data_IF_239908598822
#
_entry.id   IF_239908598822
#
_cell.length_a   1.000
_cell.length_b   1.000
_cell.length_c   1.000
_cell.angle_alpha   90.00
_cell.angle_beta   90.00
_cell.angle_gamma   90.00
#
_symmetry.space_group_name_H-M   'P 1'
#
loop_
_entity.id
_entity.type
_entity.pdbx_description
1 polymer ?
#
# COMPACT_ATOMS: atom_id res chain seq x y z
N UNK A 1 -10.50 -19.53 6.09
CA UNK A 1 -9.00 -19.66 7.05
C UNK A 1 -9.72 -18.41 8.03
N UNK A 2 -9.09 -19.45 9.34
CA UNK A 2 -9.15 -18.22 10.65
C UNK A 2 -8.32 -17.28 10.46
N UNK A 3 -8.12 -16.35 11.33
CA UNK A 3 -7.84 -14.97 11.09
C UNK A 3 -7.67 -14.00 12.63
N UNK A 4 -6.39 -13.45 12.71
CA UNK A 4 -6.35 -12.98 13.52
C UNK A 4 -6.44 -10.92 13.13
N UNK A 5 -7.21 -10.02 13.97
CA UNK A 5 -7.63 -8.86 13.52
C UNK A 5 -7.37 -8.37 14.55
N UNK A 6 -6.88 -7.17 14.67
CA UNK A 6 -6.77 -6.06 15.75
C UNK A 6 -6.01 -5.05 15.44
N UNK A 7 -5.90 -3.47 15.93
CA UNK A 7 -5.38 -2.56 15.93
C UNK A 7 -3.86 -2.38 16.70
N UNK A 8 -2.60 -2.31 15.49
CA UNK A 8 -1.39 -2.32 16.70
C UNK A 8 -0.98 -1.45 16.90
N UNK A 9 -0.14 -1.01 17.47
CA UNK A 9 0.73 0.43 18.27
C UNK A 9 2.07 0.31 17.93
N UNK A 10 2.83 0.22 16.44
CA UNK A 10 4.11 0.26 16.52
C UNK A 10 4.99 1.36 16.01
N UNK A 11 6.24 1.09 16.32
CA UNK A 11 7.21 2.17 16.66
C UNK A 11 7.79 1.50 15.52
N UNK A 12 8.65 2.77 14.03
CA UNK A 12 9.21 2.56 12.91
C UNK A 12 10.56 2.41 13.44
N UNK A 13 11.24 3.25 14.40
CA UNK A 13 12.31 3.18 14.61
C UNK A 13 12.52 2.77 16.21
N UNK A 14 13.49 2.75 16.59
CA UNK A 14 13.51 2.24 18.01
C UNK A 14 13.85 4.07 19.38
N UNK A 15 14.51 4.63 18.17
CA UNK A 15 14.62 5.91 19.20
C UNK A 15 13.48 6.90 18.63
N UNK A 16 12.47 6.40 18.12
CA UNK A 16 11.30 7.70 17.59
C UNK A 16 10.52 7.17 18.64
N UNK A 17 9.85 8.54 19.00
CA UNK A 17 8.64 9.02 19.58
C UNK A 17 7.10 8.82 19.37
N UNK A 18 7.21 8.60 18.25
CA UNK A 18 6.17 8.58 17.46
C UNK A 18 5.59 7.07 17.09
N UNK A 19 4.47 7.02 17.12
CA UNK A 19 3.89 5.41 17.00
C UNK A 19 2.97 5.44 15.64
N UNK A 20 3.16 4.27 14.71
CA UNK A 20 2.05 3.92 14.14
C UNK A 20 1.16 3.49 14.41
N UNK A 21 -0.18 3.48 13.90
CA UNK A 21 -1.09 2.92 14.46
C UNK A 21 -2.12 1.78 13.32
N UNK A 22 -1.35 0.96 13.20
CA UNK A 22 -1.52 -0.06 11.80
C UNK A 22 -3.30 -1.07 11.93
N UNK A 23 -4.10 -0.85 11.20
CA UNK A 23 -4.70 -1.96 11.54
C UNK A 23 -4.98 -2.89 10.44
N UNK A 24 -4.78 -4.54 11.19
CA UNK A 24 -4.09 -5.61 10.73
C UNK A 24 -5.63 -6.49 10.55
N UNK A 25 -5.38 -7.58 9.49
CA UNK A 25 -6.37 -8.94 9.06
C UNK A 25 -5.14 -9.75 8.82
N UNK A 26 -4.86 -10.69 9.22
CA UNK A 26 -3.75 -11.78 9.47
C UNK A 26 -4.57 -13.03 8.96
N UNK A 27 -3.76 -13.76 8.38
CA UNK A 27 -4.51 -14.89 7.67
C UNK A 27 -3.22 -16.02 9.45
N UNK A 28 -4.09 -16.80 9.88
CA UNK A 28 -3.90 -18.28 10.60
C UNK A 28 -4.12 -19.67 10.15
N UNK A 29 -3.11 -20.71 10.16
CA UNK A 29 -3.68 -21.62 10.03
C UNK A 29 -4.69 -22.53 10.89
N UNK A 30 -5.93 -23.04 9.98
CA UNK A 30 -7.11 -23.35 11.22
C UNK A 30 -6.36 -24.50 12.43
N UNK A 31 -5.27 -25.04 11.86
CA UNK A 31 -5.13 -26.31 12.55
C UNK A 31 -3.99 -26.08 14.11
N UNK A 32 -2.93 -25.15 13.67
CA UNK A 32 -1.70 -24.55 14.59
C UNK A 32 -2.48 -23.30 15.15
N UNK A 33 -3.20 -22.52 14.50
CA UNK A 33 -3.71 -20.80 15.10
C UNK A 33 -2.58 -19.93 14.75
N UNK A 34 -1.41 -20.34 14.34
CA UNK A 34 -0.40 -19.45 14.19
C UNK A 34 -0.76 -18.85 13.02
N UNK A 35 0.02 -17.81 12.66
CA UNK A 35 0.62 -16.74 11.64
C UNK A 35 0.67 -17.80 10.25
N UNK A 36 0.10 -17.72 9.21
CA UNK A 36 0.25 -18.70 7.95
C UNK A 36 0.71 -17.72 6.89
N UNK A 37 1.41 -18.29 5.92
CA UNK A 37 1.75 -17.41 4.56
C UNK A 37 0.47 -16.76 3.91
N UNK A 38 0.24 -16.14 3.62
CA UNK A 38 -0.63 -15.55 2.55
C UNK A 38 -0.54 -15.46 1.33
N UNK A 39 -1.40 -15.62 0.15
CA UNK A 39 -1.11 -15.40 -1.03
C UNK A 39 -0.39 -14.10 -1.59
N UNK A 40 -1.19 -12.94 -0.92
CA UNK A 40 -1.09 -11.40 -0.93
C UNK A 40 -0.75 -10.76 0.25
N UNK A 41 0.03 -9.90 0.36
CA UNK A 41 -0.19 -8.34 1.50
C UNK A 41 -0.76 -7.66 0.75
N UNK A 42 -1.74 -6.78 0.90
CA UNK A 42 -2.45 -5.11 1.05
C UNK A 42 -1.90 -4.45 1.93
N UNK A 43 -0.91 -3.65 0.92
CA UNK A 43 -1.03 -2.27 2.09
C UNK A 43 -1.63 -1.21 1.62
N UNK A 44 -2.20 -1.16 2.67
CA UNK A 44 -3.32 0.69 2.85
C UNK A 44 -2.90 1.68 3.39
N UNK A 45 -2.54 2.50 2.58
CA UNK A 45 -2.03 3.90 2.96
C UNK A 45 -3.02 4.75 3.74
N UNK A 46 -3.45 5.54 4.58
CA UNK A 46 -4.79 6.17 4.86
C UNK A 46 -4.13 7.64 4.37
N UNK A 47 -5.49 8.00 4.59
CA UNK A 47 -5.56 9.83 4.35
C UNK A 47 -5.38 10.44 5.58
N UNK A 48 -6.08 11.87 5.50
CA UNK A 48 -6.07 12.91 6.45
C UNK A 48 -7.40 12.60 7.13
N UNK A 49 -7.63 12.63 8.10
CA UNK A 49 -9.05 12.09 9.18
C UNK A 49 -9.72 13.33 9.21
N UNK A 50 -10.95 13.05 9.22
CA UNK A 50 -12.07 13.41 9.21
C UNK A 50 -12.82 12.94 10.29
N UNK A 51 -12.80 13.24 11.35
CA UNK A 51 -13.19 12.90 12.90
C UNK A 51 -14.04 13.49 13.31
N UNK A 52 -15.43 12.93 13.94
CA UNK A 52 -16.32 14.16 14.55
C UNK A 52 -17.24 14.78 13.84
N UNK A 53 -17.70 14.14 12.68
CA UNK A 53 -18.26 14.28 11.87
C UNK A 53 -19.84 14.12 11.78
N UNK A 54 -20.13 13.14 12.42
CA UNK A 54 -21.49 12.49 12.83
C UNK A 54 -22.02 11.64 11.74
N UNK A 55 -21.25 11.56 10.86
CA UNK A 55 -21.74 11.13 9.24
C UNK A 55 -21.08 9.62 9.46
N UNK A 56 -22.13 8.20 9.93
CA UNK A 56 -21.57 7.00 9.96
C UNK A 56 -20.89 6.25 9.36
N UNK A 57 -20.88 6.71 7.82
CA UNK A 57 -19.96 5.89 7.15
C UNK A 57 -18.85 6.66 6.95
N UNK A 58 -18.29 7.91 7.41
CA UNK A 58 -17.23 8.75 7.47
C UNK A 58 -16.28 7.64 8.85
N UNK A 59 -17.53 7.90 9.70
CA UNK A 59 -16.86 7.58 11.28
C UNK A 59 -16.33 5.58 10.97
N UNK A 60 -16.91 5.03 10.12
CA UNK A 60 -17.14 3.82 9.75
C UNK A 60 -15.54 3.23 9.07
N UNK A 61 -15.80 4.49 7.68
CA UNK A 61 -14.14 4.21 7.31
C UNK A 61 -13.14 4.93 7.89
N UNK A 62 -13.38 5.67 9.15
CA UNK A 62 -12.05 5.70 9.81
C UNK A 62 -11.42 4.86 10.54
N UNK A 63 -12.28 4.08 10.56
CA UNK A 63 -11.67 2.88 11.81
C UNK A 63 -11.10 1.67 10.90
N UNK A 64 -9.37 1.84 11.38
CA UNK A 64 -8.28 1.21 11.00
C UNK A 64 -8.69 -0.23 10.53
N UNK A 65 -9.45 -0.97 11.59
CA UNK A 65 -9.92 -2.93 11.73
C UNK A 65 -10.75 -2.92 10.84
N UNK A 66 -12.19 -1.61 10.60
CA UNK A 66 -12.93 -1.94 9.97
C UNK A 66 -12.53 -2.07 8.38
N UNK A 67 -11.70 -1.03 8.02
CA UNK A 67 -10.72 -0.41 6.47
C UNK A 67 -10.36 -2.15 6.23
N UNK A 68 -9.31 -2.57 7.44
CA UNK A 68 -9.14 -4.03 7.11
C UNK A 68 -9.76 -5.66 6.86
N UNK A 69 -11.04 -5.03 7.51
CA UNK A 69 -11.77 -5.81 6.88
C UNK A 69 -12.41 -5.78 5.56
N UNK A 70 -12.49 -4.50 5.22
CA UNK A 70 -13.15 -4.31 3.84
C UNK A 70 -11.74 -4.53 2.46
N UNK A 71 -10.72 -4.66 3.05
CA UNK A 71 -9.62 -4.71 2.02
C UNK A 71 -9.56 -6.33 2.22
N UNK A 72 -9.52 -7.01 3.39
CA UNK A 72 -9.91 -8.67 2.84
C UNK A 72 -10.86 -9.44 1.76
N UNK A 73 -12.09 -8.33 2.24
CA UNK A 73 -13.44 -8.58 1.73
C UNK A 73 -13.53 -8.56 0.10
N UNK A 74 -12.11 -7.57 -0.09
CA UNK A 74 -12.13 -7.25 -1.81
C UNK A 74 -10.99 -7.99 -2.50
N UNK A 75 -9.96 -8.18 -1.69
CA UNK A 75 -8.90 -8.83 -2.88
C UNK A 75 -8.97 -10.74 -2.07
N UNK A 76 -10.48 -11.32 -1.31
CA UNK A 76 -10.12 -12.56 -0.66
C UNK A 76 -9.77 -12.81 0.52
N UNK A 77 -10.22 -14.06 1.02
CA UNK A 77 -10.17 -14.59 2.43
C UNK A 77 -8.16 -15.11 2.70
N UNK A 78 -7.70 -15.13 1.33
CA UNK A 78 -5.98 -15.82 1.45
C UNK A 78 -5.24 -14.50 1.53
N UNK A 79 -5.57 -13.23 1.76
CA UNK A 79 -4.12 -12.48 1.75
C UNK A 79 -4.16 -11.84 2.74
N UNK A 80 -2.82 -11.08 3.19
CA UNK A 80 -3.03 -10.05 4.40
C UNK A 80 -3.33 -8.95 4.04
N UNK A 81 -4.02 -8.53 5.14
CA UNK A 81 -4.42 -6.92 4.93
C UNK A 81 -3.60 -5.71 6.29
N UNK A 82 -2.69 -4.83 5.59
CA UNK A 82 -2.30 -3.66 6.50
C UNK A 82 -2.52 -2.57 6.34
N UNK A 83 -3.52 -1.96 6.90
CA UNK A 83 -3.90 -0.80 6.67
C UNK A 83 -3.25 0.19 8.13
N UNK A 84 -2.18 1.44 7.20
CA UNK A 84 -1.45 2.21 7.50
C UNK A 84 -1.72 3.81 7.96
N UNK A 85 -2.15 4.09 9.32
CA UNK A 85 -2.37 5.42 9.57
C UNK A 85 -0.98 6.53 9.66
N UNK A 86 -0.88 7.74 9.12
CA UNK A 86 0.28 8.06 9.43
C UNK A 86 0.15 8.69 11.31
N UNK A 87 2.15 8.34 11.66
CA UNK A 87 2.32 8.45 12.62
C UNK A 87 2.11 9.74 13.37
N UNK A 88 1.98 10.99 12.49
CA UNK A 88 1.56 12.47 12.98
C UNK A 88 0.69 13.46 12.42
N UNK A 89 0.13 14.05 12.59
CA UNK A 89 -1.30 14.61 11.93
C UNK A 89 -0.91 16.38 12.57
N UNK A 90 -0.98 17.05 11.79
CA UNK A 90 -1.28 18.36 12.16
C UNK A 90 -2.65 19.12 11.51
N UNK A 91 -3.57 19.08 12.73
CA UNK A 91 -4.84 19.41 12.39
C UNK A 91 -5.71 17.57 11.77
N UNK A 92 -6.07 18.03 10.88
CA UNK A 92 -6.75 16.52 10.47
C UNK A 92 -5.66 16.24 9.22
N UNK A 93 -4.76 17.06 8.83
CA UNK A 93 -3.46 16.77 7.84
C UNK A 93 -2.76 15.43 8.55
N UNK A 94 -2.98 14.80 7.73
CA UNK A 94 -1.52 13.18 7.72
C UNK A 94 0.10 13.77 7.22
N UNK A 95 0.94 13.50 8.13
CA UNK A 95 2.23 13.59 7.99
C UNK A 95 3.13 12.40 7.48
N UNK A 96 3.43 11.91 6.53
CA UNK A 96 4.32 10.89 6.40
C UNK A 96 5.49 10.93 6.05
N UNK A 97 5.94 12.19 6.69
CA UNK A 97 7.80 12.44 6.64
C UNK A 97 8.56 11.02 7.04
N UNK A 98 8.26 9.81 7.49
CA UNK A 98 8.84 8.74 8.17
C UNK A 98 8.96 7.97 6.42
N UNK A 99 8.11 8.39 5.73
CA UNK A 99 8.38 7.47 4.49
C UNK A 99 8.10 8.70 3.09
N UNK A 100 8.76 9.73 3.58
CA UNK A 100 8.15 10.88 2.26
C UNK A 100 9.74 11.72 2.92
N UNK A 101 11.51 11.70 2.71
CA UNK A 101 12.18 12.82 3.42
C UNK A 101 11.38 14.00 3.36
N UNK A 102 10.71 14.82 2.48
CA UNK A 102 10.42 16.37 2.17
C UNK A 102 9.34 16.31 1.84
N UNK A 103 8.51 17.06 2.84
CA UNK A 103 7.06 17.61 3.23
C UNK A 103 7.00 18.67 4.08
N UNK A 104 5.65 19.43 3.72
CA UNK A 104 5.72 20.65 4.60
C UNK A 104 5.33 20.32 5.83
N UNK A 105 4.64 21.63 6.23
CA UNK A 105 3.75 21.39 7.79
C UNK A 105 2.40 20.70 7.53
N UNK A 106 1.65 20.70 6.95
CA UNK A 106 0.63 20.37 6.19
C UNK A 106 0.74 18.27 5.75
N UNK A 107 2.05 18.10 5.73
CA UNK A 107 2.57 16.68 4.89
C UNK A 107 2.64 16.54 3.07
N UNK A 108 2.20 17.75 2.88
CA UNK A 108 2.39 17.64 1.42
C UNK A 108 3.76 17.72 0.79
N UNK A 109 3.66 16.36 -0.67
CA UNK A 109 5.59 16.42 -0.64
C UNK A 109 6.05 18.21 -1.73
N UNK A 110 7.14 18.27 -0.98
CA UNK A 110 8.20 18.79 -2.18
C UNK A 110 8.19 18.33 -3.21
N UNK A 111 8.71 17.12 -3.04
CA UNK A 111 8.84 15.93 -4.34
C UNK A 111 8.93 14.86 -4.00
N UNK A 112 9.25 13.32 -4.77
CA UNK A 112 9.32 12.31 -4.71
C UNK A 112 11.03 11.92 -5.41
N UNK A 113 11.71 11.25 -4.37
CA UNK A 113 12.80 11.37 -4.26
C UNK A 113 13.57 9.83 -3.62
N UNK A 114 14.03 9.14 -5.16
CA UNK A 114 14.05 7.61 -4.53
C UNK A 114 15.14 7.15 -4.01
N UNK A 115 16.25 8.01 -3.24
CA UNK A 115 17.60 7.94 -2.94
C UNK A 115 17.53 7.05 -1.56
N UNK A 116 17.97 6.17 -0.97
CA UNK A 116 18.19 5.56 -0.16
C UNK A 116 16.29 4.92 0.19
N UNK A 117 15.41 4.99 -0.55
CA UNK A 117 14.49 3.75 -0.66
C UNK A 117 13.48 4.02 0.60
N UNK A 118 12.95 5.52 1.00
CA UNK A 118 12.31 5.52 2.12
C UNK A 118 11.12 4.93 2.55
N UNK A 119 10.37 4.83 1.37
CA UNK A 119 8.95 4.66 1.55
C UNK A 119 8.61 2.95 1.68
N UNK A 120 9.85 2.25 0.57
CA UNK A 120 9.77 0.82 0.88
C UNK A 120 10.73 0.35 2.25
N UNK A 121 11.74 1.03 2.36
CA UNK A 121 12.35 0.98 3.50
C UNK A 121 11.64 0.48 4.44
N UNK A 122 10.78 1.71 5.01
CA UNK A 122 9.95 2.20 5.91
C UNK A 122 8.25 1.23 5.93
N UNK A 123 7.93 1.02 4.78
CA UNK A 123 6.83 -0.33 4.92
C UNK A 123 7.18 -1.52 5.04
N UNK A 124 8.64 -1.67 4.80
CA UNK A 124 9.12 -3.34 5.07
C UNK A 124 9.00 -3.01 6.97
N UNK A 125 9.95 -2.01 7.58
CA UNK A 125 10.39 -2.20 8.83
C UNK A 125 9.57 -1.75 9.41
N UNK A 126 8.19 -1.50 8.92
CA UNK A 126 6.70 -0.99 9.75
C UNK A 126 5.98 -2.84 10.14
N UNK A 127 5.82 -3.75 9.16
CA UNK A 127 5.74 -4.42 8.54
C UNK A 127 5.95 -5.80 9.32
N UNK A 128 7.03 -5.58 9.42
CA UNK A 128 8.46 -6.45 10.18
C UNK A 128 8.08 -6.42 11.83
N UNK A 129 7.92 -5.32 12.22
CA UNK A 129 7.52 -4.78 13.63
C UNK A 129 6.21 -5.33 14.35
N UNK A 130 5.27 -4.78 13.61
CA UNK A 130 4.01 -5.07 13.53
C UNK A 130 3.61 -7.19 13.48
N UNK A 131 4.83 -7.45 12.55
CA UNK A 131 4.50 -8.87 12.68
C UNK A 131 5.26 -9.04 14.13
N UNK A 132 6.14 -9.27 14.39
CA UNK A 132 6.65 -9.25 15.70
C UNK A 132 5.65 -9.08 16.83
N UNK A 133 4.95 -7.90 17.12
CA UNK A 133 4.16 -8.07 18.17
C UNK A 133 2.79 -8.58 17.91
N UNK A 134 2.36 -9.11 16.50
CA UNK A 134 1.17 -10.24 16.41
C UNK A 134 1.65 -11.83 17.08
N UNK A 135 3.05 -11.97 16.79
CA UNK A 135 3.46 -13.22 17.40
C UNK A 135 3.75 -13.21 19.03
N UNK A 136 4.17 -11.77 19.46
CA UNK A 136 4.02 -12.41 21.21
C UNK A 136 2.46 -12.01 21.60
N UNK A 137 1.23 -11.19 21.02
CA UNK A 137 0.52 -11.34 21.17
C UNK A 137 -0.22 -12.93 21.36
N UNK A 138 -0.22 -13.64 20.29
CA UNK A 138 -0.73 -15.09 19.94
C UNK A 138 0.29 -16.29 20.67
N UNK A 139 1.51 -15.85 20.86
CA UNK A 139 2.31 -16.78 21.81
C UNK A 139 2.08 -16.48 23.26
N UNK A 140 1.99 -15.26 23.61
CA UNK A 140 1.51 -14.94 25.23
C UNK A 140 0.11 -15.32 25.31
N UNK A 141 -0.66 -15.71 24.73
CA UNK A 141 -2.67 -16.43 24.63
C UNK A 141 -1.76 -17.98 24.81
N UNK A 142 -1.08 -18.53 24.44
CA UNK A 142 -0.56 -19.90 24.21
C UNK A 142 0.59 -20.32 25.44
N UNK A 143 0.54 -21.32 26.93
CA UNK A 143 1.37 -22.13 27.49
C UNK A 143 2.80 -22.70 25.99
N UNK A 144 3.82 -22.53 26.63
CA UNK A 144 4.62 -23.08 25.86
C UNK A 144 4.26 -24.24 25.06
N UNK A 145 4.30 -24.09 23.73
CA UNK A 145 4.47 -25.56 22.98
C UNK A 145 5.08 -25.29 21.63
N UNK A 146 6.68 -25.50 21.32
CA UNK A 146 7.22 -25.41 20.16
C UNK A 146 6.01 -25.89 19.33
N UNK A 147 6.30 -25.20 17.88
CA UNK A 147 5.66 -25.72 16.65
C UNK A 147 6.60 -25.84 15.73
N UNK A 148 6.36 -27.30 15.02
CA UNK A 148 7.65 -28.05 14.67
C UNK A 148 7.41 -27.32 12.72
N UNK A 149 8.12 -27.25 12.34
CA UNK A 149 7.60 -26.65 10.73
C UNK A 149 7.14 -27.84 9.95
N UNK A 150 6.17 -27.81 9.44
CA UNK A 150 5.94 -28.94 8.41
C UNK A 150 6.31 -28.41 6.98
N UNK A 151 7.43 -28.76 6.44
CA UNK A 151 7.46 -28.56 5.31
C UNK A 151 6.96 -28.97 3.80
N UNK A 152 6.04 -27.63 3.35
CA UNK A 152 5.24 -27.95 1.99
C UNK A 152 6.36 -27.10 0.90
N UNK A 153 6.47 -27.64 0.09
CA UNK A 153 7.91 -27.83 -1.31
C UNK A 153 6.74 -26.64 -2.03
N UNK A 154 7.84 -25.95 -2.68
CA UNK A 154 7.34 -24.91 -3.55
C UNK A 154 6.39 -23.73 -2.75
N UNK A 155 6.52 -22.68 -2.43
CA UNK A 155 5.46 -21.41 -1.85
C UNK A 155 6.00 -20.40 -2.91
N UNK A 156 5.47 -19.74 -3.95
CA UNK A 156 6.10 -18.74 -4.57
C UNK A 156 5.89 -17.62 -3.41
N UNK A 157 6.83 -16.47 -3.15
CA UNK A 157 6.63 -15.00 -2.66
C UNK A 157 5.49 -14.99 -2.53
N UNK A 158 4.64 -14.31 -1.51
CA UNK A 158 3.65 -13.62 -1.44
C UNK A 158 3.33 -12.44 -2.46
N UNK A 159 2.14 -12.15 -3.05
CA UNK A 159 2.19 -10.76 -3.89
C UNK A 159 2.01 -9.50 -3.47
N UNK A 160 2.26 -8.74 -3.86
CA UNK A 160 1.74 -7.00 -2.63
C UNK A 160 0.71 -6.33 -3.59
N UNK A 161 -0.17 -5.78 -3.06
CA UNK A 161 -0.97 -5.23 -3.55
C UNK A 161 -0.50 -3.61 -2.48
N UNK A 162 -0.65 -2.74 -3.52
CA UNK A 162 -0.36 -1.47 -2.56
C UNK A 162 -1.22 -0.54 -2.84
N UNK A 163 -2.36 0.29 -2.00
CA UNK A 163 -3.14 1.15 -2.23
C UNK A 163 -3.34 2.32 -1.04
N UNK A 164 -2.90 3.68 -1.77
CA UNK A 164 -3.25 4.64 -1.31
C UNK A 164 -4.69 5.47 -1.43
N UNK A 165 -4.77 5.96 -0.34
CA UNK A 165 -6.28 6.43 -0.04
C UNK A 165 -5.93 7.98 0.34
N UNK A 166 -6.71 9.00 -0.69
CA UNK A 166 -6.56 10.20 -0.05
C UNK A 166 -5.14 11.04 0.23
N UNK A 167 -4.78 11.17 1.15
CA UNK A 167 -3.10 11.67 1.13
C UNK A 167 -2.35 10.53 1.26
N UNK A 168 -2.68 9.53 1.45
CA UNK A 168 -1.95 7.90 1.93
C UNK A 168 -1.57 7.77 0.05
N UNK A 169 -2.45 8.21 -0.88
CA UNK A 169 -1.58 8.34 -2.17
C UNK A 169 0.01 8.96 -2.44
N UNK A 170 0.12 9.62 -1.48
CA UNK A 170 1.28 10.15 -1.22
C UNK A 170 2.98 9.30 -0.84
N UNK A 171 2.53 8.43 -0.61
CA UNK A 171 3.49 7.21 0.09
C UNK A 171 3.24 6.38 -1.32
N UNK A 172 2.36 6.07 -2.10
CA UNK A 172 2.20 5.47 -3.15
C UNK A 172 3.33 6.07 -4.51
N UNK A 173 3.10 7.74 -4.44
CA UNK A 173 4.20 8.19 -5.31
C UNK A 173 5.23 7.96 -5.34
N UNK A 174 5.52 7.87 -3.69
CA UNK A 174 7.36 7.49 -3.60
C UNK A 174 7.45 6.03 -3.92
N UNK A 175 6.65 5.12 -3.50
CA UNK A 175 7.20 3.68 -3.71
C UNK A 175 6.99 3.51 -5.24
N UNK A 176 5.98 4.24 -5.63
CA UNK A 176 6.20 4.05 -7.70
C UNK A 176 7.59 4.73 -7.94
N UNK A 177 7.97 5.91 -7.41
CA UNK A 177 9.20 6.39 -7.90
C UNK A 177 10.41 5.81 -7.56
N UNK A 178 10.29 4.76 -6.24
CA UNK A 178 11.26 3.99 -6.16
C UNK A 178 11.83 3.01 -6.60
N UNK A 179 10.49 2.22 -6.98
CA UNK A 179 10.25 0.83 -8.03
C UNK A 179 10.98 1.54 -9.57
N UNK A 180 10.49 2.47 -10.23
CA UNK A 180 11.06 2.98 -11.03
C UNK A 180 12.46 3.12 -11.28
N UNK A 181 13.32 3.21 -9.98
CA UNK A 181 14.85 3.66 -9.38
C UNK A 181 15.40 1.95 -9.18
N UNK A 182 14.81 1.11 -8.93
CA UNK A 182 15.38 -0.65 -8.62
C UNK A 182 15.57 -1.35 -10.23
N UNK A 183 17.20 -1.15 -10.33
CA UNK A 183 17.55 -2.53 -11.44
C UNK A 183 17.01 -3.42 -10.62
N UNK A 184 17.06 -4.80 -11.98
CA UNK A 184 16.25 -5.85 -11.76
C UNK A 184 18.01 -6.17 -11.40
N UNK A 185 18.67 -7.19 -10.21
CA UNK A 185 19.56 -7.84 -9.98
C UNK A 185 19.93 -8.46 -10.69
N UNK A 186 20.56 -8.53 -11.44
CA UNK A 186 20.86 -9.68 -12.54
C UNK A 186 21.63 -10.78 -11.91
N UNK A 187 20.93 -12.10 -12.05
CA UNK A 187 20.83 -13.46 -11.79
C UNK A 187 22.58 -13.29 -11.60
N UNK A 188 23.20 -12.84 -11.91
CA UNK A 188 24.76 -12.86 -11.86
C UNK A 188 25.66 -12.91 -10.90
N UNK A 189 24.90 -12.04 -9.99
CA UNK A 189 26.37 -11.94 -8.50
C UNK A 189 25.21 -12.06 -7.21
N UNK A 190 23.82 -12.57 -7.43
CA UNK A 190 23.57 -13.19 -6.26
C UNK A 190 23.99 -14.32 -5.30
N UNK A 191 24.64 -14.17 -3.94
CA UNK A 191 25.43 -15.71 -3.04
C UNK A 191 24.17 -16.24 -3.30
N UNK A 192 22.90 -16.63 -3.09
CA UNK A 192 22.12 -16.98 -2.93
C UNK A 192 21.54 -18.11 -3.73
N UNK A 193 22.01 -18.68 -5.11
CA UNK A 193 21.98 -20.23 -5.74
C UNK A 193 22.39 -21.14 -4.89
N UNK A 194 21.22 -21.41 -3.84
CA UNK A 194 21.20 -22.34 -2.84
C UNK A 194 20.87 -22.61 -1.36
N UNK A 195 20.26 -21.42 -0.82
CA UNK A 195 19.51 -21.46 0.33
C UNK A 195 17.76 -21.76 0.17
N UNK A 196 17.32 -22.65 0.47
CA UNK A 196 15.80 -22.58 0.58
C UNK A 196 14.90 -21.78 1.22
N UNK A 197 14.29 -20.70 0.05
CA UNK A 197 13.22 -19.44 0.63
C UNK A 197 12.70 -19.77 1.86
N UNK A 198 13.00 -19.26 2.73
CA UNK A 198 12.61 -18.91 4.07
C UNK A 198 10.84 -18.73 3.51
N UNK A 199 9.71 -19.18 3.97
CA UNK A 199 8.52 -18.42 3.47
C UNK A 199 8.19 -17.30 4.86
N UNK A 200 8.27 -16.27 4.09
CA UNK A 200 7.89 -15.15 4.46
C UNK A 200 6.23 -14.26 4.42
N UNK A 201 5.85 -14.56 5.73
CA UNK A 201 4.66 -13.39 5.73
C UNK A 201 4.67 -12.22 4.98
N UNK A 202 6.22 -11.67 5.09
CA UNK A 202 5.93 -9.66 5.31
C UNK A 202 7.34 -9.58 3.84
N UNK A 203 7.49 -9.48 3.70
CA UNK A 203 8.77 -8.81 2.97
C UNK A 203 9.97 -8.26 3.36
N UNK A 204 11.12 -8.87 3.81
CA UNK A 204 11.94 -8.73 4.69
C UNK A 204 13.17 -7.70 4.33
N UNK A 205 13.08 -7.41 3.13
CA UNK A 205 14.02 -5.96 2.81
C UNK A 205 13.55 -5.46 1.15
N UNK A 206 13.40 -4.08 1.11
CA UNK A 206 13.09 -3.65 0.74
C UNK A 206 12.99 -3.94 -1.31
N UNK A 207 14.07 -4.46 -1.74
CA UNK A 207 14.15 -5.05 -3.07
C UNK A 207 13.03 -6.37 -3.00
N UNK A 208 13.10 -7.21 -2.14
CA UNK A 208 11.73 -8.28 -1.99
C UNK A 208 10.47 -7.44 -2.19
N UNK A 209 9.66 -6.75 -1.40
CA UNK A 209 8.61 -5.60 -1.41
C UNK A 209 8.51 -5.42 -2.92
N UNK A 210 9.79 -3.99 -3.49
CA UNK A 210 9.20 -3.65 -4.95
C UNK A 210 9.23 -4.88 -5.59
N UNK A 211 9.86 -5.84 -5.66
CA UNK A 211 10.00 -7.09 -6.38
C UNK A 211 8.49 -7.98 -6.61
N UNK A 212 7.84 -7.92 -5.02
CA UNK A 212 6.48 -8.30 -5.29
C UNK A 212 5.44 -7.45 -5.55
N UNK A 213 5.22 -6.22 -6.19
CA UNK A 213 4.54 -5.66 -6.42
C UNK A 213 3.66 -5.82 -7.40
N UNK A 214 2.58 -6.70 -7.76
CA UNK A 214 1.59 -6.58 -9.06
C UNK A 214 0.62 -5.86 -9.24
N UNK A 215 0.08 -5.09 -7.95
CA UNK A 215 -0.92 -4.13 -8.25
C UNK A 215 -1.19 -2.35 -7.52
N UNK A 216 -1.53 -1.76 -7.85
CA UNK A 216 -1.17 -0.32 -7.79
C UNK A 216 -2.54 0.86 -7.32
N UNK A 217 -2.70 0.71 -6.32
CA UNK A 217 -4.43 1.54 -6.53
C UNK A 217 -4.12 2.35 -6.00
N UNK A 218 -4.88 3.92 -6.76
CA UNK A 218 -4.83 5.40 -6.25
C UNK A 218 -6.10 5.33 -5.73
N UNK A 219 -6.83 5.64 -4.42
CA UNK A 219 -8.08 5.29 -3.98
C UNK A 219 -7.70 6.96 -3.98
N UNK A 220 -8.90 7.54 -4.39
CA UNK A 220 -9.43 9.08 -4.29
C UNK A 220 -8.24 9.43 -3.74
N UNK A 221 -7.10 10.00 -4.71
CA UNK A 221 -5.90 10.90 -4.14
C UNK A 221 -6.16 11.98 -4.38
N UNK A 222 -5.81 12.43 -3.38
CA UNK A 222 -5.74 14.38 -3.45
C UNK A 222 -4.93 14.95 -2.49
N UNK A 223 -4.54 16.06 -2.84
CA UNK A 223 -3.42 17.43 -2.03
C UNK A 223 -4.59 18.58 -2.01
N UNK A 224 -3.76 19.59 -1.18
CA UNK A 224 -4.33 21.01 -1.26
C UNK A 224 -3.51 22.16 -2.40
N UNK A 225 -2.39 20.98 -3.22
CA UNK A 225 -1.18 21.68 -3.49
C UNK A 225 -1.13 20.34 -4.88
N UNK A 226 -0.20 20.58 -6.10
CA UNK A 226 0.14 19.81 -6.73
C UNK A 226 0.85 18.71 -6.24
N UNK A 227 1.06 17.51 -6.79
CA UNK A 227 1.68 16.23 -6.78
C UNK A 227 0.56 15.16 -6.02
N UNK A 228 -0.38 15.40 -6.58
CA UNK A 228 -1.61 14.09 -6.24
C UNK A 228 -0.61 12.91 -6.97
N UNK A 229 -1.00 13.24 -8.19
CA UNK A 229 -0.14 12.08 -9.05
C UNK A 229 0.95 12.39 -9.65
N UNK A 230 1.50 11.48 -10.26
CA UNK A 230 3.05 11.87 -10.98
C UNK A 230 3.02 11.18 -12.26
N UNK A 231 3.78 12.80 -12.95
CA UNK A 231 3.74 13.38 -13.58
C UNK A 231 4.97 13.37 -14.83
N UNK A 232 5.61 12.40 -14.05
CA UNK A 232 7.42 12.20 -14.17
C UNK A 232 7.61 11.00 -15.24
N UNK A 233 7.73 11.39 -16.81
CA UNK A 233 7.45 10.23 -17.87
C UNK A 233 8.68 9.42 -17.50
N UNK A 234 9.84 9.58 -16.75
CA UNK A 234 11.40 8.78 -16.49
C UNK A 234 10.52 7.91 -15.62
N UNK A 235 9.76 8.06 -14.81
CA UNK A 235 9.70 6.76 -13.85
C UNK A 235 8.53 5.98 -14.17
N UNK A 236 7.90 6.09 -15.22
CA UNK A 236 6.85 5.10 -16.04
C UNK A 236 7.90 4.23 -17.01
N UNK A 237 9.18 4.98 -17.54
CA UNK A 237 9.86 4.46 -18.60
C UNK A 237 10.55 3.57 -17.88
N UNK A 238 10.96 3.98 -16.92
CA UNK A 238 11.90 2.69 -16.03
C UNK A 238 10.96 1.80 -15.65
N UNK A 239 10.07 1.75 -15.39
CA UNK A 239 9.15 0.94 -14.86
C UNK A 239 9.17 -0.05 -15.65
N UNK A 240 8.37 0.43 -17.04
CA UNK A 240 8.14 -0.61 -18.23
C UNK A 240 9.54 -0.95 -19.05
N UNK A 241 10.89 -0.54 -18.70
CA UNK A 241 12.05 -1.49 -19.26
C UNK A 241 12.18 -2.36 -17.80
N UNK A 242 11.91 -1.97 -16.30
CA UNK A 242 12.31 -3.47 -15.51
C UNK A 242 11.33 -4.87 -15.94
N UNK A 243 10.10 -3.82 -16.31
CA UNK A 243 9.15 -5.34 -16.59
C UNK A 243 9.53 -5.68 -18.00
N UNK A 244 9.88 -5.38 -18.91
CA UNK A 244 10.73 -6.16 -20.28
C UNK A 244 11.90 -6.92 -19.34
N UNK A 245 12.86 -6.24 -18.85
CA UNK A 245 13.95 -7.18 -18.40
C UNK A 245 13.39 -8.38 -17.85
N UNK A 246 11.94 -8.61 -17.46
CA UNK A 246 11.71 -10.18 -16.94
C UNK A 246 11.23 -9.35 -15.46
N UNK A 247 11.03 -8.12 -14.84
CA UNK A 247 10.17 -8.41 -13.79
C UNK A 247 8.52 -8.57 -14.01
N UNK A 248 7.97 -9.18 -12.82
CA UNK A 248 6.67 -9.61 -12.50
C UNK A 248 5.57 -8.56 -13.53
N UNK A 249 4.35 -9.08 -14.01
CA UNK A 249 3.05 -7.93 -14.65
C UNK A 249 3.24 -6.88 -13.53
N UNK A 250 2.43 -5.75 -13.99
CA UNK A 250 2.14 -5.00 -12.95
C UNK A 250 0.78 -4.53 -13.82
N UNK A 251 -0.12 -4.31 -12.43
CA UNK A 251 -1.14 -3.00 -12.75
C UNK A 251 -1.21 -2.06 -12.19
N UNK A 252 -1.57 -0.57 -12.70
CA UNK A 252 -2.43 0.72 -12.17
C UNK A 252 -3.60 0.37 -11.93
N UNK A 253 -4.35 0.85 -11.25
CA UNK A 253 -5.59 1.86 -11.15
C UNK A 253 -5.72 2.51 -10.70
N UNK A 254 -6.51 3.80 -10.78
CA UNK A 254 -6.72 5.18 -10.75
C UNK A 254 -8.49 4.94 -10.15
N UNK A 255 -8.83 5.17 -9.29
CA UNK A 255 -10.34 5.18 -8.63
C UNK A 255 -10.42 6.65 -8.10
N UNK A 256 -11.32 7.15 -8.56
CA UNK A 256 -11.75 8.73 -8.73
C UNK A 256 -13.54 8.59 -8.31
N UNK A 257 -13.50 10.04 -7.64
CA UNK A 257 -15.53 10.41 -7.48
C UNK A 257 -15.09 11.60 -8.39
N UNK A 258 -16.60 12.07 -8.17
CA UNK A 258 -16.66 13.35 -8.78
C UNK A 258 -16.36 14.69 -7.89
N UNK A 259 -16.32 14.17 -6.45
CA UNK A 259 -15.90 14.75 -5.34
C UNK A 259 -14.38 15.46 -5.68
N UNK A 260 -13.53 14.49 -6.32
CA UNK A 260 -12.17 14.11 -6.54
C UNK A 260 -12.07 15.22 -7.59
N UNK A 261 -12.26 14.30 -8.84
CA UNK A 261 -11.79 14.78 -10.33
C UNK A 261 -12.56 15.88 -11.04
N UNK A 262 -14.01 15.58 -10.30
CA UNK A 262 -14.94 16.81 -10.71
C UNK A 262 -14.74 18.16 -9.96
N UNK A 263 -13.40 18.21 -9.35
CA UNK A 263 -13.48 19.75 -8.13
C UNK A 263 -12.85 20.62 -9.11
N UNK A 264 -13.35 22.00 -9.50
CA UNK A 264 -13.37 22.96 -9.71
C UNK A 264 -11.85 23.55 -9.36
N UNK A 265 -12.18 24.07 -8.46
CA UNK A 265 -11.00 24.31 -7.31
C UNK A 265 -9.54 24.08 -7.14
N UNK A 266 -9.51 22.81 -7.70
CA UNK A 266 -8.19 21.63 -7.26
C UNK A 266 -8.36 21.09 -8.75
N UNK A 267 -8.65 21.66 -9.74
CA UNK A 267 -8.44 21.31 -10.96
C UNK A 267 -6.87 20.32 -11.23
N UNK A 268 -5.86 20.93 -10.76
CA UNK A 268 -4.57 20.20 -10.88
C UNK A 268 -5.06 18.66 -10.49
N UNK A 269 -5.62 18.36 -9.62
CA UNK A 269 -5.82 16.68 -9.15
C UNK A 269 -6.05 16.24 -10.70
N UNK A 270 -7.08 16.56 -11.39
CA UNK A 270 -7.34 15.75 -12.40
C UNK A 270 -6.69 15.93 -13.31
N UNK A 271 -6.28 17.06 -14.26
CA UNK A 271 -4.89 17.50 -14.52
C UNK A 271 -3.39 16.27 -14.71
N UNK A 272 -3.40 16.28 -13.20
CA UNK A 272 -2.28 15.27 -12.43
C UNK A 272 -2.73 13.78 -13.32
N UNK A 273 -4.05 13.70 -12.50
CA UNK A 273 -4.21 12.13 -13.12
C UNK A 273 -4.57 11.65 -14.73
N UNK A 274 -4.94 12.73 -15.64
CA UNK A 274 -5.10 12.43 -16.47
C UNK A 274 -3.78 12.60 -17.32
N UNK A 275 -3.13 13.47 -16.88
CA UNK A 275 -1.57 13.30 -17.33
C UNK A 275 -0.71 11.96 -16.87
N UNK A 276 -0.37 11.31 -15.66
CA UNK A 276 -0.74 10.06 -14.93
C UNK A 276 -1.21 9.01 -16.22
N UNK A 277 -2.48 9.02 -16.43
CA UNK A 277 -2.95 7.74 -17.19
C UNK A 277 -2.50 7.73 -18.34
N UNK A 278 -2.04 8.98 -19.31
CA UNK A 278 -1.81 8.87 -19.92
C UNK A 278 -0.44 8.50 -20.64
N UNK A 279 0.96 9.10 -19.51
CA UNK A 279 1.79 7.95 -19.46
C UNK A 279 1.93 6.80 -19.10
N UNK A 280 1.10 6.22 -18.41
CA UNK A 280 1.01 4.99 -18.26
C UNK A 280 0.56 3.94 -19.22
N UNK A 281 -0.63 4.57 -20.09
CA UNK A 281 -1.06 4.15 -21.28
C UNK A 281 -0.20 4.25 -22.46
N UNK A 282 0.49 5.29 -22.57
CA UNK A 282 1.85 5.57 -23.58
C UNK A 282 3.12 4.18 -23.13
N UNK A 283 2.95 3.91 -22.10
CA UNK A 283 3.81 3.11 -21.57
C UNK A 283 3.45 1.65 -21.46
N UNK A 284 2.89 1.38 -21.29
CA UNK A 284 1.57 0.32 -21.52
C UNK A 284 1.70 -0.48 -22.80
N UNK A 285 1.71 0.11 -24.10
CA UNK A 285 1.62 -0.03 -24.86
C UNK A 285 3.26 -0.38 -25.35
N UNK A 286 3.99 -0.33 -25.32
CA UNK A 286 5.58 -0.27 -25.61
C UNK A 286 6.24 -2.23 -24.21
N UNK A 287 5.15 -2.31 -23.43
CA UNK A 287 5.65 -3.17 -22.16
C UNK A 287 5.02 -4.68 -22.81
N UNK A 288 4.35 -5.30 -23.87
CA UNK A 288 4.38 -6.04 -24.49
C UNK A 288 2.83 -6.89 -23.70
N UNK A 289 2.02 -5.92 -23.10
CA UNK A 289 0.82 -6.43 -22.10
C UNK A 289 1.38 -6.58 -20.36
N UNK A 290 2.43 -6.21 -20.27
CA UNK A 290 3.07 -6.37 -19.11
C UNK A 290 2.89 -5.39 -17.96
N UNK A 291 2.67 -4.56 -18.37
CA UNK A 291 2.37 -2.94 -17.78
C UNK A 291 0.41 -3.17 -17.90
N UNK A 292 -0.18 -3.03 -17.43
CA UNK A 292 -2.11 -2.70 -17.61
C UNK A 292 -2.66 -1.52 -16.50
N UNK A 293 -2.94 -0.61 -17.09
CA UNK A 293 -3.86 0.51 -17.03
C UNK A 293 -5.46 0.54 -16.76
N UNK A 294 -5.98 1.07 -15.34
CA UNK A 294 -7.28 1.20 -15.41
C UNK A 294 -7.76 2.17 -14.95
N UNK A 295 -8.80 2.99 -15.07
CA UNK A 295 -9.50 4.25 -14.40
C UNK A 295 -10.76 3.40 -14.38
N UNK A 296 -11.00 4.08 -12.59
CA UNK A 296 -12.54 3.76 -12.61
C UNK A 296 -13.23 5.21 -12.24
N UNK A 297 -14.38 5.63 -12.28
CA UNK A 297 -15.21 6.28 -11.71
C UNK A 297 -16.47 6.17 -11.18
N UNK A 298 -16.42 6.70 -9.78
CA UNK A 298 -17.49 6.04 -9.10
C UNK A 298 -18.34 6.85 -8.72
N UNK A 299 -19.72 7.12 -8.33
CA UNK A 299 -21.06 7.87 -8.23
C UNK A 299 -21.16 9.03 -9.40
N UNK A 300 -20.80 8.88 -10.61
CA UNK A 300 -21.34 9.38 -11.39
C UNK A 300 -22.22 9.98 -11.38
N UNK A 301 -23.40 9.90 -11.29
CA UNK A 301 -24.93 9.66 -10.76
C UNK A 301 -24.91 10.53 -9.72
N UNK A 302 -23.81 10.97 -8.65
CA UNK A 302 -24.45 11.52 -7.54
C UNK A 302 -23.87 13.11 -7.30
N UNK A 303 -24.30 14.11 -6.93
CA UNK A 303 -23.94 15.22 -6.70
C UNK A 303 -22.62 15.17 -5.69
N UNK A 304 -21.54 15.91 -5.70
CA UNK A 304 -20.21 15.54 -4.78
C UNK A 304 -20.31 16.13 -3.57
N UNK A 305 -19.70 15.24 -2.69
CA UNK A 305 -20.18 14.93 -1.25
C UNK A 305 -18.76 14.76 -0.28
N UNK A 306 -18.80 14.61 0.76
CA UNK A 306 -17.56 14.43 1.78
C UNK A 306 -17.81 13.18 1.89
N UNK A 307 -19.60 12.31 2.47
CA UNK A 307 -19.52 10.98 2.25
C UNK A 307 -18.45 9.98 1.30
N UNK A 308 -18.99 10.52 -0.17
CA UNK A 308 -18.19 9.57 -1.21
C UNK A 308 -16.50 9.73 -1.55
N UNK A 309 -16.22 10.28 -1.05
CA UNK A 309 -15.02 10.63 -0.86
C UNK A 309 -14.15 9.66 0.12
N UNK A 310 -14.88 9.10 0.95
CA UNK A 310 -14.90 7.94 1.74
C UNK A 310 -15.47 6.04 1.40
N UNK A 311 -16.69 6.42 1.18
CA UNK A 311 -17.78 5.99 0.34
C UNK A 311 -16.92 4.82 -0.63
N UNK A 312 -16.43 5.25 -1.69
CA UNK A 312 -15.59 4.59 -2.02
C UNK A 312 -14.70 3.47 -2.06
N UNK A 313 -14.31 3.52 -0.76
CA UNK A 313 -13.29 2.24 -0.14
C UNK A 313 -14.33 0.92 -0.23
N UNK A 314 -15.29 1.35 0.05
CA UNK A 314 -15.84 0.14 -0.01
C UNK A 314 -16.75 -0.07 -1.41
N UNK A 315 -17.01 0.87 -2.37
CA UNK A 315 -17.19 0.46 -3.65
C UNK A 315 -16.02 0.02 -4.80
N UNK A 316 -14.85 0.08 -4.03
CA UNK A 316 -13.39 -0.28 -4.70
C UNK A 316 -13.49 -1.44 -5.26
N UNK A 317 -14.03 -1.94 -6.72
CA UNK A 317 -13.73 -3.05 -7.79
C UNK A 317 -12.07 -3.42 -7.47
N UNK A 318 -11.52 -4.63 -7.52
CA UNK A 318 -10.26 -5.10 -7.51
C UNK A 318 -10.14 -5.99 -8.80
N UNK A 319 -11.11 -5.97 -9.10
CA UNK A 319 -11.02 -7.14 -10.22
C UNK A 319 -10.71 -6.76 -11.55
#
# INVERSE_FOLDING_TARGET
MDRWSGILRVQLHSKSKAFHRVGASLCLSPETRTLSVPEANAIFFCGDRVEGTGNQVIERLSDLQKLSEIVVSKFGSSINAWVIQASVFNGPFAVYKDFIPSVNQYGEPRSYQPTGFPASTSTVSLLSNCLEEVRKVISGTRGDTQSGCSRRSSVSRPKTFILGFSKGGTVVNQIVTELGSTEIASDANSPCSGQPEETCIVPKAKESLLNSITEIHYVDVGLNSTGAYLTNHHVFERITRRLIQGAPQLRFILHGTPRQWGNKQRDWIRNEKDEMLRLLESEAHKSEGKLKVHSRYYFADKPPDMQMHFEIIESLDVS
#
